data_IF_412542302060
#
_entry.id   IF_412542302060
#
_cell.length_a   1.000
_cell.length_b   1.000
_cell.length_c   1.000
_cell.angle_alpha   90.00
_cell.angle_beta   90.00
_cell.angle_gamma   90.00
#
_symmetry.space_group_name_H-M   'P 1'
#
loop_
_entity.id
_entity.type
_entity.pdbx_description
1 polymer ?
#
# COMPACT_ATOMS: atom_id res chain seq x y z
N UNK A 1 -19.13 -10.22 69.57
CA UNK A 1 -17.92 -11.32 68.60
C UNK A 1 -18.95 -11.23 67.48
N UNK A 2 -19.38 -10.43 66.51
CA UNK A 2 -20.60 -10.84 65.26
C UNK A 2 -19.90 -9.96 63.92
N UNK A 3 -19.09 -9.21 63.95
CA UNK A 3 -18.80 -8.42 62.80
C UNK A 3 -17.55 -8.73 61.44
N UNK A 4 -16.93 -10.02 62.35
CA UNK A 4 -15.35 -10.09 61.68
C UNK A 4 -15.84 -11.00 60.34
N UNK A 5 -17.01 -12.10 60.08
CA UNK A 5 -17.58 -12.91 59.13
C UNK A 5 -17.98 -12.32 57.65
N UNK A 6 -18.26 -11.31 57.64
CA UNK A 6 -18.89 -10.74 56.34
C UNK A 6 -17.74 -10.05 55.53
N UNK A 7 -16.88 -9.87 55.85
CA UNK A 7 -15.66 -9.25 54.95
C UNK A 7 -14.62 -10.43 54.24
N UNK A 8 -14.91 -11.22 54.77
CA UNK A 8 -14.19 -12.62 53.66
C UNK A 8 -15.32 -13.36 52.83
N UNK A 9 -16.34 -12.49 52.62
CA UNK A 9 -17.29 -13.65 51.47
C UNK A 9 -17.03 -12.70 50.35
N UNK A 10 -17.00 -11.26 50.51
CA UNK A 10 -16.81 -10.02 49.47
C UNK A 10 -15.67 -9.85 48.42
N UNK A 11 -14.67 -11.16 48.62
CA UNK A 11 -13.47 -10.73 48.08
C UNK A 11 -13.25 -11.86 46.78
N UNK A 12 -14.06 -12.56 46.04
CA UNK A 12 -14.40 -14.00 45.13
C UNK A 12 -15.51 -13.24 44.26
N UNK A 13 -15.58 -12.05 44.12
CA UNK A 13 -16.75 -11.43 43.13
C UNK A 13 -16.09 -10.33 42.23
N UNK A 14 -14.74 -11.16 41.38
CA UNK A 14 -14.35 -10.17 40.49
C UNK A 14 -13.02 -10.91 39.68
N UNK A 15 -13.76 -12.40 39.30
CA UNK A 15 -12.80 -12.64 38.44
C UNK A 15 -13.82 -13.50 36.87
N UNK A 16 -14.17 -12.08 36.59
CA UNK A 16 -15.00 -12.78 35.07
C UNK A 16 -13.40 -13.09 34.14
N UNK A 17 -14.03 -13.79 32.89
CA UNK A 17 -13.44 -14.51 32.12
C UNK A 17 -12.75 -13.63 31.39
N UNK A 18 -11.63 -13.76 31.48
CA UNK A 18 -10.67 -13.00 30.54
C UNK A 18 -9.92 -13.64 29.49
N UNK A 19 -10.42 -14.57 29.60
CA UNK A 19 -9.53 -15.87 29.00
C UNK A 19 -10.34 -16.21 27.49
N UNK A 20 -11.19 -15.46 27.01
CA UNK A 20 -12.17 -15.66 25.79
C UNK A 20 -11.94 -14.53 24.62
N UNK A 21 -11.05 -13.34 25.04
CA UNK A 21 -11.00 -12.56 24.44
C UNK A 21 -9.57 -12.53 23.27
N UNK A 22 -8.45 -13.11 24.55
CA UNK A 22 -7.24 -13.17 23.68
C UNK A 22 -6.89 -14.27 22.70
N UNK A 23 -8.01 -15.19 22.67
CA UNK A 23 -7.34 -16.46 21.56
C UNK A 23 -7.87 -15.63 19.52
N UNK A 24 -9.15 -15.22 20.31
CA UNK A 24 -9.67 -14.58 19.05
C UNK A 24 -9.20 -13.17 18.63
N UNK A 25 -8.39 -12.58 19.19
CA UNK A 25 -7.47 -11.41 19.26
C UNK A 25 -6.09 -11.76 18.29
N UNK A 26 -5.60 -12.77 19.06
CA UNK A 26 -3.98 -13.60 18.65
C UNK A 26 -4.74 -14.05 17.22
N UNK A 27 -5.58 -15.09 16.50
CA UNK A 27 -5.84 -15.28 14.94
C UNK A 27 -5.88 -14.12 14.09
N UNK A 28 -6.55 -12.45 15.10
CA UNK A 28 -6.83 -11.84 14.06
C UNK A 28 -5.75 -11.35 13.52
N UNK A 29 -4.63 -11.10 14.74
CA UNK A 29 -3.38 -10.73 14.41
C UNK A 29 -2.80 -11.18 13.70
N UNK A 30 -2.47 -12.53 13.36
CA UNK A 30 -1.56 -13.89 12.53
C UNK A 30 -2.37 -13.65 11.06
N UNK A 31 -3.78 -13.85 11.20
CA UNK A 31 -4.73 -13.70 9.26
C UNK A 31 -4.02 -11.90 8.78
N UNK A 32 -4.05 -10.78 9.85
CA UNK A 32 -3.24 -9.28 9.47
C UNK A 32 -2.28 -9.04 8.66
N UNK A 33 -1.09 -9.96 10.11
CA UNK A 33 0.16 -10.25 9.69
C UNK A 33 0.40 -10.64 8.70
N UNK A 34 -0.17 -12.06 8.00
CA UNK A 34 0.12 -12.19 6.48
C UNK A 34 -0.69 -11.89 5.16
N UNK A 35 -1.82 -10.94 5.43
CA UNK A 35 -2.50 -10.11 4.72
C UNK A 35 -2.13 -9.02 4.08
N UNK A 36 -1.30 -8.22 4.80
CA UNK A 36 -0.91 -6.77 4.51
C UNK A 36 0.52 -6.97 3.77
N UNK A 37 1.42 -7.75 4.22
CA UNK A 37 2.45 -8.14 3.17
C UNK A 37 2.06 -8.04 1.83
N UNK A 38 1.06 -9.49 1.48
CA UNK A 38 0.50 -9.88 0.26
C UNK A 38 -0.03 -8.15 -0.55
N UNK A 39 -0.87 -7.51 0.01
CA UNK A 39 -1.37 -6.75 -0.53
C UNK A 39 -0.37 -5.73 -0.23
N UNK A 40 0.63 -5.67 0.46
CA UNK A 40 1.68 -4.41 0.22
C UNK A 40 2.59 -4.68 -1.74
N UNK A 41 2.30 -6.26 -1.71
CA UNK A 41 3.51 -6.71 -2.82
C UNK A 41 2.46 -6.00 -3.85
N UNK A 42 1.09 -6.67 -4.10
CA UNK A 42 0.04 -6.05 -4.75
C UNK A 42 -0.28 -4.97 -5.52
N UNK A 43 0.34 -3.84 -4.45
CA UNK A 43 1.03 -2.37 -4.84
C UNK A 43 1.84 -2.32 -5.04
N UNK A 44 2.62 -2.70 -5.06
CA UNK A 44 4.32 -2.96 -5.81
C UNK A 44 4.16 -2.70 -7.43
N UNK A 45 3.63 -4.36 -7.15
CA UNK A 45 3.23 -4.44 -8.73
C UNK A 45 2.74 -3.68 -9.81
N UNK A 46 1.24 -3.34 -9.05
CA UNK A 46 0.36 -1.96 -9.64
C UNK A 46 0.72 -0.70 -9.44
N UNK A 47 2.14 -0.55 -9.19
CA UNK A 47 2.92 0.53 -8.92
C UNK A 47 3.65 0.64 -10.12
N UNK A 48 4.36 -0.32 -10.33
CA UNK A 48 4.99 -0.89 -11.89
C UNK A 48 4.41 -0.81 -13.30
N UNK A 49 3.30 -1.54 -12.83
CA UNK A 49 2.19 -1.27 -14.45
C UNK A 49 2.00 0.11 -14.56
N UNK A 50 1.78 1.25 -13.34
CA UNK A 50 1.24 2.42 -13.49
C UNK A 50 2.93 3.13 -14.47
N UNK A 51 3.95 2.91 -13.56
CA UNK A 51 5.36 3.52 -14.37
C UNK A 51 5.48 3.23 -15.86
N UNK A 52 4.89 1.52 -16.11
CA UNK A 52 5.58 1.68 -17.62
C UNK A 52 4.38 1.78 -18.25
N UNK A 53 3.05 2.08 -17.91
CA UNK A 53 2.19 3.17 -18.72
C UNK A 53 2.55 4.32 -18.96
N UNK A 54 3.46 5.18 -18.16
CA UNK A 54 3.63 6.55 -17.84
C UNK A 54 5.04 6.20 -18.95
N UNK A 55 5.75 5.54 -18.81
CA UNK A 55 6.97 5.55 -19.96
C UNK A 55 6.21 4.87 -21.31
N UNK A 56 5.19 4.52 -21.50
CA UNK A 56 4.61 4.08 -22.91
C UNK A 56 4.06 5.40 -23.01
N UNK A 57 3.49 6.44 -23.01
CA UNK A 57 2.90 7.84 -22.89
C UNK A 57 4.07 8.64 -23.78
N UNK A 58 5.12 8.51 -22.45
CA UNK A 58 6.32 9.41 -22.97
C UNK A 58 6.95 9.21 -24.34
N UNK A 59 6.91 8.08 -24.64
CA UNK A 59 7.45 7.15 -25.87
C UNK A 59 6.17 7.40 -27.22
N UNK A 60 5.05 7.57 -26.56
CA UNK A 60 4.60 8.00 -28.03
C UNK A 60 4.29 9.44 -27.99
N UNK A 61 4.60 10.25 -26.85
CA UNK A 61 5.16 11.82 -27.11
C UNK A 61 6.15 11.83 -27.96
N UNK A 62 6.91 11.55 -27.93
CA UNK A 62 8.23 11.60 -28.54
C UNK A 62 8.25 10.86 -30.22
N UNK A 63 7.53 9.74 -30.37
CA UNK A 63 7.02 9.55 -31.90
C UNK A 63 5.82 10.69 -32.65
N UNK A 64 5.52 11.60 -31.70
CA UNK A 64 4.82 12.68 -32.36
C UNK A 64 5.62 13.63 -32.78
N UNK A 65 6.68 13.87 -31.67
CA UNK A 65 7.82 14.79 -31.78
C UNK A 65 8.20 14.69 -33.22
N UNK A 66 8.89 13.48 -33.44
CA UNK A 66 9.62 13.17 -34.86
C UNK A 66 8.38 13.02 -36.05
N UNK A 67 7.19 13.04 -35.91
CA UNK A 67 6.50 13.61 -37.16
C UNK A 67 6.31 14.69 -36.92
N UNK A 68 6.16 15.87 -36.22
CA UNK A 68 6.04 16.92 -36.32
C UNK A 68 7.15 17.48 -37.13
N UNK A 69 8.42 17.34 -36.67
CA UNK A 69 9.86 17.26 -37.73
C UNK A 69 9.54 17.06 -38.85
N UNK A 70 8.84 15.38 -39.29
CA UNK A 70 8.64 14.93 -40.54
C UNK A 70 7.61 16.01 -41.33
N UNK A 71 6.22 16.67 -40.56
CA UNK A 71 5.88 17.73 -41.02
C UNK A 71 6.08 18.86 -41.41
N UNK A 72 7.26 19.30 -40.59
CA UNK A 72 8.31 20.86 -40.99
C UNK A 72 8.70 20.80 -42.22
N UNK A 73 9.33 19.41 -42.69
CA UNK A 73 10.13 19.14 -43.38
C UNK A 73 9.35 19.26 -44.87
N UNK A 74 7.66 19.00 -44.73
CA UNK A 74 7.11 18.94 -46.10
C UNK A 74 6.41 20.08 -45.84
N UNK A 75 6.74 21.36 -45.30
CA UNK A 75 6.14 22.86 -45.02
C UNK A 75 4.87 22.89 -44.37
N UNK A 76 3.94 21.59 -43.33
CA UNK A 76 3.17 21.70 -43.01
C UNK A 76 3.00 22.19 -41.61
N UNK A 77 3.44 23.43 -41.46
CA UNK A 77 3.89 23.92 -39.87
C UNK A 77 3.07 23.72 -38.97
N UNK A 78 1.89 24.70 -39.56
CA UNK A 78 0.30 24.29 -38.30
C UNK A 78 0.15 22.57 -37.59
N UNK A 79 0.51 21.84 -38.55
CA UNK A 79 0.22 20.15 -38.60
C UNK A 79 1.36 19.89 -37.48
N UNK A 80 2.57 20.07 -37.76
CA UNK A 80 3.37 19.98 -37.23
C UNK A 80 3.25 20.91 -35.60
N UNK A 81 3.21 21.95 -35.40
CA UNK A 81 2.79 22.73 -34.33
C UNK A 81 1.76 22.18 -33.40
N UNK A 82 0.87 21.58 -33.90
CA UNK A 82 -0.19 20.89 -33.46
C UNK A 82 0.29 19.26 -32.91
N UNK A 83 0.93 19.24 -33.51
CA UNK A 83 0.96 17.50 -33.09
C UNK A 83 2.87 17.49 -32.28
N UNK A 84 3.35 18.81 -32.50
CA UNK A 84 4.25 18.93 -31.07
C UNK A 84 3.53 19.25 -29.99
N UNK A 85 2.63 19.68 -29.86
CA UNK A 85 1.97 20.58 -28.78
C UNK A 85 1.36 18.87 -27.89
N UNK A 86 0.79 18.16 -28.96
CA UNK A 86 -0.05 17.22 -28.41
C UNK A 86 1.10 16.28 -27.32
N UNK A 87 2.54 15.87 -28.53
CA UNK A 87 3.25 14.80 -27.82
C UNK A 87 3.79 15.57 -26.58
N UNK A 88 4.36 16.88 -26.50
CA UNK A 88 4.77 17.47 -25.25
C UNK A 88 3.60 17.24 -23.82
N UNK A 89 2.16 17.22 -24.46
CA UNK A 89 1.34 16.92 -23.20
C UNK A 89 0.94 15.57 -23.05
N UNK A 90 1.59 14.77 -23.80
CA UNK A 90 2.14 13.07 -23.45
C UNK A 90 2.54 12.89 -22.69
N UNK A 91 3.52 13.34 -23.05
CA UNK A 91 5.36 13.04 -22.18
C UNK A 91 4.98 13.86 -20.66
N UNK A 92 4.36 14.82 -20.73
CA UNK A 92 3.72 15.61 -19.45
C UNK A 92 2.68 14.05 -18.52
N UNK A 93 2.28 13.63 -19.36
CA UNK A 93 1.25 12.76 -18.53
C UNK A 93 2.00 11.33 -18.38
N UNK A 94 2.68 11.23 -19.51
CA UNK A 94 3.40 9.82 -19.04
C UNK A 94 4.31 10.57 -17.82
N UNK A 95 5.00 11.49 -17.11
CA UNK A 95 5.96 11.84 -15.98
C UNK A 95 5.07 11.64 -15.38
N UNK A 96 3.83 12.58 -15.05
CA UNK A 96 2.93 12.24 -14.00
C UNK A 96 2.48 10.87 -13.72
N UNK A 97 2.44 9.80 -14.26
CA UNK A 97 1.64 8.88 -14.25
C UNK A 97 2.70 7.73 -13.88
N UNK A 98 3.85 8.29 -14.09
CA UNK A 98 5.32 7.58 -13.78
C UNK A 98 5.11 7.99 -12.02
N UNK A 99 5.39 8.95 -11.93
CA UNK A 99 5.64 9.67 -10.24
C UNK A 99 4.49 9.30 -9.53
N UNK A 100 2.82 8.82 -10.51
CA UNK A 100 1.65 7.83 -10.14
C UNK A 100 2.06 6.70 -9.40
N UNK A 101 3.00 6.25 -10.02
CA UNK A 101 3.17 4.22 -9.84
C UNK A 101 3.93 4.69 -8.72
N UNK A 102 5.20 5.33 -9.09
CA UNK A 102 6.14 5.49 -7.36
C UNK A 102 5.67 5.39 -6.03
N UNK A 103 4.64 6.48 -6.19
CA UNK A 103 4.05 6.85 -5.07
C UNK A 103 2.59 5.38 -4.85
N UNK A 104 2.35 4.77 -5.41
CA UNK A 104 2.08 3.50 -4.75
C UNK A 104 2.21 2.26 -4.68
N UNK A 105 3.78 2.39 -5.14
CA UNK A 105 4.80 1.21 -4.79
C UNK A 105 5.32 1.55 -3.49
N UNK A 106 5.60 2.66 -3.50
CA UNK A 106 6.35 3.39 -1.75
C UNK A 106 4.85 3.11 -0.70
N UNK A 107 3.77 2.84 -1.01
CA UNK A 107 2.96 2.49 -0.54
C UNK A 107 2.84 1.56 0.13
N UNK A 108 2.42 0.53 -0.99
CA UNK A 108 3.17 -0.53 -1.08
C UNK A 108 4.08 -1.54 -0.03
N UNK A 109 5.11 -1.10 0.25
CA UNK A 109 6.56 -1.42 0.50
C UNK A 109 6.09 -0.93 2.13
N UNK A 110 5.63 -0.07 2.18
CA UNK A 110 4.94 0.73 3.15
C UNK A 110 4.37 -0.22 4.21
N UNK A 111 3.17 -0.88 3.58
CA UNK A 111 2.60 -2.14 3.79
C UNK A 111 2.82 -3.08 3.98
N UNK A 112 3.96 -3.44 3.53
CA UNK A 112 4.42 -5.42 3.43
C UNK A 112 5.37 -4.75 4.63
N UNK A 113 6.48 -3.78 5.18
CA UNK A 113 7.01 -3.54 6.49
C UNK A 113 5.88 -3.47 7.58
N UNK A 114 4.93 -3.07 7.53
CA UNK A 114 3.78 -3.33 8.35
C UNK A 114 3.42 -4.37 8.80
N UNK A 115 2.86 -5.30 7.73
CA UNK A 115 2.35 -6.85 7.69
C UNK A 115 3.63 -7.18 8.36
N UNK A 116 4.87 -7.18 8.52
CA UNK A 116 5.90 -8.10 8.87
C UNK A 116 6.24 -7.61 10.85
N UNK A 117 5.81 -6.33 10.95
CA UNK A 117 5.36 -5.73 11.99
C UNK A 117 4.73 -5.93 13.06
N UNK A 118 3.65 -7.00 12.63
CA UNK A 118 2.08 -7.49 12.94
C UNK A 118 2.58 -9.16 13.15
N UNK A 119 3.50 -9.33 12.43
CA UNK A 119 4.00 -10.46 12.37
C UNK A 119 4.43 -11.03 13.68
N UNK A 120 5.81 -9.88 13.56
CA UNK A 120 6.78 -10.28 14.79
C UNK A 120 5.79 -10.10 16.31
N UNK A 121 5.23 -9.25 16.30
CA UNK A 121 4.21 -8.91 17.19
C UNK A 121 3.25 -10.17 18.11
N UNK A 122 3.17 -11.02 17.04
CA UNK A 122 2.19 -12.04 17.10
C UNK A 122 3.03 -12.95 17.77
N UNK A 123 4.21 -13.27 17.38
CA UNK A 123 4.73 -14.40 17.83
C UNK A 123 5.57 -13.79 19.11
N UNK A 124 5.69 -12.78 19.46
CA UNK A 124 6.21 -12.47 20.54
C UNK A 124 4.98 -12.38 21.53
N UNK A 125 3.89 -12.54 21.92
CA UNK A 125 2.38 -12.48 22.27
C UNK A 125 1.95 -13.96 22.70
N UNK A 126 3.12 -14.40 21.70
CA UNK A 126 2.73 -16.35 21.91
C UNK A 126 3.59 -16.67 22.44
N UNK A 127 4.91 -16.42 22.33
CA UNK A 127 5.94 -16.61 23.33
C UNK A 127 5.69 -16.31 24.58
N UNK A 128 5.22 -15.16 25.43
CA UNK A 128 4.44 -14.69 26.50
C UNK A 128 3.47 -15.34 27.25
N UNK A 129 2.63 -16.39 26.10
CA UNK A 129 1.58 -17.12 27.05
C UNK A 129 2.11 -18.30 27.87
N UNK A 130 1.43 -18.18 29.05
CA UNK A 130 1.36 -19.21 30.19
C UNK A 130 1.08 -20.77 29.65
N UNK A 131 1.84 -21.38 29.64
CA UNK A 131 1.44 -23.17 29.30
C UNK A 131 0.47 -23.29 30.16
#
# INVERSE_FOLDING_TARGET
MKQTLVILALSLLLCGPAAAEDGAAGERQERRGEQLPRQGEKMQRDGERIQRQGEKMEEKGERMQEKAEALRERGQEKAAENLERRGERLQRKGERRQRRGERVERRGQRREQRGQRVERRAEQTQDQAPK
#
